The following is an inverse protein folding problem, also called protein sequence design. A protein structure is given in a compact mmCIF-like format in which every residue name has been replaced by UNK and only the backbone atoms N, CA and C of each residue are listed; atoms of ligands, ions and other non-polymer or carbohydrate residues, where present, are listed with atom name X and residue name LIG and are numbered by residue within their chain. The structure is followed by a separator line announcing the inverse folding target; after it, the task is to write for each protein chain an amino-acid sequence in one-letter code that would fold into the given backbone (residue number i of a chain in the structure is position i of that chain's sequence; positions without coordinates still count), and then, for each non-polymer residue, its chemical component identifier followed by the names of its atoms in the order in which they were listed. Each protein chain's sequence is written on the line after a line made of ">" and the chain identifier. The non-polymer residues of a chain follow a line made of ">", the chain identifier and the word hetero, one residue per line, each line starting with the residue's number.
data_IF_962852120365
#
_entry.id   IF_962852120365
#
_cell.length_a   1.000
_cell.length_b   1.000
_cell.length_c   1.000
_cell.angle_alpha   90.00
_cell.angle_beta   90.00
_cell.angle_gamma   90.00
#
_symmetry.space_group_name_H-M   'P 1'
#
loop_
_entity.id
_entity.type
_entity.pdbx_description
1 polymer ?
#
# COMPACT_ATOMS: atom_id res chain seq x y z
N UNK A 1 -18.16 13.51 18.52
CA UNK A 1 -17.80 12.04 19.14
C UNK A 1 -18.70 11.20 19.00
N UNK A 2 -18.64 10.36 18.92
CA UNK A 2 -19.60 8.79 18.29
C UNK A 2 -19.60 8.90 20.54
N UNK A 3 -20.67 8.33 21.11
CA UNK A 3 -20.57 8.08 22.60
C UNK A 3 -19.93 6.54 22.90
N UNK A 4 -19.62 5.66 21.69
CA UNK A 4 -19.04 4.38 21.40
C UNK A 4 -17.26 4.57 21.75
N UNK A 5 -17.17 5.73 21.49
CA UNK A 5 -15.48 6.05 21.95
C UNK A 5 -14.96 6.83 22.98
N UNK A 6 -16.07 7.23 24.04
CA UNK A 6 -16.10 7.68 25.25
C UNK A 6 -15.26 6.90 26.19
N UNK A 7 -13.80 6.34 26.61
CA UNK A 7 -13.24 6.05 27.40
C UNK A 7 -13.23 6.69 28.74
N UNK A 8 -13.63 6.14 29.79
CA UNK A 8 -13.70 6.58 31.72
C UNK A 8 -12.37 6.18 31.63
N UNK A 9 -10.92 7.46 31.92
CA UNK A 9 -9.96 7.69 32.33
C UNK A 9 -10.50 8.08 34.45
N UNK A 10 -9.63 7.37 34.88
CA UNK A 10 -9.25 8.01 36.32
C UNK A 10 -9.06 9.33 36.03
N UNK A 11 -9.49 10.14 36.37
CA UNK A 11 -9.30 12.01 36.86
C UNK A 11 -8.35 11.49 37.84
N UNK A 12 -7.15 12.38 37.91
CA UNK A 12 -6.21 12.21 39.13
C UNK A 12 -7.36 12.18 40.66
N UNK A 13 -7.10 11.24 41.34
CA UNK A 13 -7.69 11.16 42.90
C UNK A 13 -7.42 12.50 43.54
N UNK A 14 -6.05 12.73 43.50
CA UNK A 14 -5.54 14.05 44.25
C UNK A 14 -5.45 15.16 43.58
N UNK A 15 -5.30 16.42 44.19
CA UNK A 15 -5.33 17.88 43.11
C UNK A 15 -3.45 17.65 42.67
N UNK A 16 -3.33 18.11 41.67
CA UNK A 16 -2.01 18.30 41.61
C UNK A 16 -1.14 16.97 41.25
N UNK A 17 -1.49 16.30 41.05
CA UNK A 17 -1.09 14.77 40.62
C UNK A 17 -1.02 14.67 38.98
N UNK A 18 -0.56 13.88 38.42
CA UNK A 18 -0.58 13.47 37.43
C UNK A 18 -0.88 11.96 37.04
N UNK A 19 -2.13 11.31 36.67
CA UNK A 19 -1.98 10.12 36.14
C UNK A 19 -2.23 9.70 34.83
N UNK A 20 -1.55 8.87 33.80
CA UNK A 20 -1.35 8.84 32.73
C UNK A 20 -3.29 8.02 32.26
N UNK A 21 -3.09 8.38 31.76
CA UNK A 21 -4.68 8.30 30.65
C UNK A 21 -4.48 6.94 29.97
N UNK A 22 -5.15 5.65 30.41
CA UNK A 22 -4.67 4.10 29.78
C UNK A 22 -5.77 4.27 28.78
N UNK A 23 -5.68 4.22 27.55
CA UNK A 23 -6.25 3.83 26.83
C UNK A 23 -5.96 2.43 26.30
N UNK A 24 -7.37 1.40 26.05
CA UNK A 24 -7.12 0.03 26.21
C UNK A 24 -6.63 0.06 24.43
N UNK A 25 -5.61 -1.18 24.26
CA UNK A 25 -5.23 -1.30 22.98
C UNK A 25 -6.04 -0.93 21.48
N UNK A 26 -7.47 -2.05 21.91
CA UNK A 26 -8.44 -2.21 21.43
C UNK A 26 -8.76 -0.91 20.80
N UNK A 27 -9.13 0.32 21.27
CA UNK A 27 -9.16 1.68 21.04
C UNK A 27 -8.17 2.46 19.86
N UNK A 28 -7.03 2.00 20.29
CA UNK A 28 -5.78 2.07 19.69
C UNK A 28 -5.52 1.67 18.04
N UNK A 29 -6.10 0.51 17.98
CA UNK A 29 -6.33 -0.07 16.72
C UNK A 29 -7.34 0.26 15.79
N UNK A 30 -8.49 0.17 16.68
CA UNK A 30 -9.55 0.91 15.97
C UNK A 30 -9.08 2.64 15.20
N UNK A 31 -8.75 2.98 16.19
CA UNK A 31 -7.98 4.60 15.68
C UNK A 31 -7.55 4.20 14.66
N UNK A 32 -6.62 3.72 14.55
CA UNK A 32 -5.28 3.57 13.57
C UNK A 32 -6.35 2.63 12.06
N UNK A 33 -7.07 1.92 12.64
CA UNK A 33 -7.92 1.27 11.38
C UNK A 33 -8.65 2.21 10.70
N UNK A 34 -9.42 3.04 11.44
CA UNK A 34 -10.40 4.25 10.62
C UNK A 34 -9.74 5.50 10.12
N UNK A 35 -8.52 5.89 10.91
CA UNK A 35 -7.57 7.19 9.68
C UNK A 35 -7.47 5.87 8.43
N UNK A 36 -6.83 4.92 8.56
CA UNK A 36 -6.35 4.35 7.45
C UNK A 36 -7.77 4.39 6.61
N UNK A 37 -8.92 3.76 6.81
CA UNK A 37 -10.21 3.54 5.94
C UNK A 37 -11.00 4.94 5.36
N UNK A 38 -10.33 6.08 6.32
CA UNK A 38 -10.57 7.43 5.41
C UNK A 38 -9.87 7.96 4.60
N UNK A 39 -8.39 7.46 4.06
CA UNK A 39 -7.97 7.60 2.99
C UNK A 39 -8.21 7.27 1.92
N UNK A 40 -9.49 6.25 1.61
CA UNK A 40 -10.14 5.84 0.60
C UNK A 40 -11.42 6.31 0.48
N UNK A 41 -12.01 7.13 1.34
CA UNK A 41 -13.47 7.25 0.92
C UNK A 41 -13.51 8.29 -0.01
N UNK A 42 -14.63 8.60 -0.72
CA UNK A 42 -15.24 9.49 -1.82
C UNK A 42 -15.66 10.82 -0.75
N UNK A 43 -15.37 11.84 -0.95
CA UNK A 43 -16.20 13.26 -0.67
C UNK A 43 -16.56 13.33 0.89
N UNK A 44 -15.23 13.05 1.61
CA UNK A 44 -15.30 13.50 3.15
C UNK A 44 -15.86 14.64 3.37
N UNK A 45 -16.87 14.81 4.17
CA UNK A 45 -17.24 16.36 4.32
C UNK A 45 -16.54 17.31 5.63
N UNK A 46 -15.82 18.35 5.18
CA UNK A 46 -14.91 19.14 5.95
C UNK A 46 -15.92 18.95 7.22
N UNK A 47 -15.87 18.47 8.01
CA UNK A 47 -16.44 19.30 9.57
C UNK A 47 -15.49 20.78 9.85
N UNK A 48 -16.18 21.74 10.56
CA UNK A 48 -15.76 22.83 10.68
C UNK A 48 -14.85 22.10 11.91
N UNK A 49 -15.15 21.49 12.72
CA UNK A 49 -14.47 21.00 13.89
C UNK A 49 -13.98 19.54 14.27
N UNK A 50 -13.57 19.22 12.77
CA UNK A 50 -12.66 17.82 12.56
C UNK A 50 -12.03 18.19 11.13
N UNK A 51 -10.44 17.69 11.32
CA UNK A 51 -10.07 18.31 9.99
C UNK A 51 -10.09 16.74 9.17
N UNK A 52 -10.31 17.29 7.48
CA UNK A 52 -10.45 16.46 6.82
C UNK A 52 -8.62 16.12 6.51
N UNK A 53 -8.62 14.80 7.10
CA UNK A 53 -6.95 14.27 7.41
C UNK A 53 -6.19 14.14 5.97
N UNK A 54 -7.12 14.53 4.47
CA UNK A 54 -6.06 14.72 3.08
C UNK A 54 -5.79 16.10 3.27
N UNK A 55 -5.88 17.11 4.28
CA UNK A 55 -5.60 18.24 3.92
C UNK A 55 -4.68 18.50 4.84
N UNK A 56 -3.46 18.64 4.67
CA UNK A 56 -2.34 19.13 5.20
C UNK A 56 -1.86 20.71 5.65
N UNK A 57 -2.84 21.43 4.92
CA UNK A 57 -3.16 22.73 5.21
C UNK A 57 -3.99 23.68 5.17
N UNK A 58 -4.04 24.38 6.37
CA UNK A 58 -5.15 25.60 6.75
C UNK A 58 -6.11 26.32 5.38
N UNK A 59 -6.24 25.88 4.11
CA UNK A 59 -6.81 26.46 3.15
C UNK A 59 -7.52 25.31 2.17
N UNK A 60 -8.51 25.17 2.50
CA UNK A 60 -9.25 24.50 1.54
C UNK A 60 -10.84 25.44 2.24
N UNK A 61 -10.93 26.54 0.54
CA UNK A 61 -12.09 27.08 0.56
C UNK A 61 -13.26 26.11 1.16
N UNK A 62 -13.93 27.13 1.65
CA UNK A 62 -15.14 26.33 2.80
C UNK A 62 -16.36 25.95 1.38
N UNK A 63 -15.82 25.45 0.03
CA UNK A 63 -16.64 24.73 -0.66
C UNK A 63 -16.45 23.03 -0.59
N UNK A 64 -17.62 23.08 0.27
CA UNK A 64 -18.36 21.10 0.24
C UNK A 64 -18.29 21.28 -1.47
N UNK A 65 -17.03 20.08 -1.66
CA UNK A 65 -16.98 19.84 -3.01
C UNK A 65 -18.48 18.34 -3.61
N UNK A 66 -19.19 17.86 -2.65
CA UNK A 66 -20.44 17.31 -2.81
C UNK A 66 -21.24 16.80 -1.69
N UNK A 67 -22.35 16.68 -1.78
CA UNK A 67 -23.38 16.68 -0.54
C UNK A 67 -23.43 15.18 -0.25
N UNK A 68 -23.37 13.89 -1.26
CA UNK A 68 -23.52 12.54 -0.65
C UNK A 68 -23.02 12.08 0.43
N UNK A 69 -23.78 10.51 0.97
CA UNK A 69 -22.98 10.03 1.85
C UNK A 69 -21.71 9.20 1.55
N UNK A 70 -20.36 9.44 2.19
CA UNK A 70 -19.41 9.25 1.78
C UNK A 70 -19.21 7.75 2.29
N UNK A 71 -18.69 7.13 0.25
CA UNK A 71 -18.47 5.79 0.76
C UNK A 71 -17.32 5.35 -0.08
N UNK A 72 -16.40 3.77 0.08
CA UNK A 72 -15.16 3.52 0.11
C UNK A 72 -15.62 3.81 -1.78
N UNK A 73 -14.22 4.16 -1.86
CA UNK A 73 -13.56 4.40 -3.57
C UNK A 73 -13.90 2.90 -4.46
N UNK A 74 -14.81 2.70 -4.89
CA UNK A 74 -15.18 1.10 -5.47
C UNK A 74 -14.17 1.39 -6.25
N UNK A 75 -13.63 2.37 -7.57
CA UNK A 75 -12.72 1.67 -8.21
C UNK A 75 -11.37 1.80 -8.16
N UNK A 76 -10.55 0.70 -8.55
CA UNK A 76 -9.06 0.18 -8.26
C UNK A 76 -8.23 1.04 -8.38
N UNK A 77 -7.97 2.20 -9.75
CA UNK A 77 -7.23 2.73 -10.21
C UNK A 77 -7.05 3.82 -9.32
N UNK A 78 -8.48 4.49 -9.18
CA UNK A 78 -8.35 5.83 -8.38
C UNK A 78 -8.23 5.13 -7.17
N UNK A 79 -8.57 3.94 -6.52
CA UNK A 79 -7.74 3.99 -5.28
C UNK A 79 -6.20 3.92 -4.78
N UNK A 80 -6.11 3.08 -5.60
CA UNK A 80 -4.65 2.91 -5.99
C UNK A 80 -3.73 4.15 -5.90
N UNK A 81 -4.48 5.59 -6.46
CA UNK A 81 -3.50 6.78 -6.64
C UNK A 81 -3.94 7.12 -5.25
N UNK A 82 -5.24 7.50 -4.33
CA UNK A 82 -5.42 7.86 -3.09
C UNK A 82 -4.58 6.76 -2.28
N UNK A 83 -4.09 5.91 -2.14
CA UNK A 83 -3.29 5.07 -1.43
C UNK A 83 -1.76 5.73 -1.69
N UNK A 84 -1.41 5.67 -2.75
CA UNK A 84 -0.39 6.53 -3.21
C UNK A 84 0.36 7.78 -2.67
N UNK A 85 -1.08 8.22 -2.23
CA UNK A 85 -1.05 9.93 -1.51
C UNK A 85 -0.69 9.32 -0.16
N UNK A 86 -1.76 9.02 0.20
CA UNK A 86 -1.50 8.38 1.62
C UNK A 86 -0.37 8.13 2.38
N UNK A 87 0.20 7.06 1.63
CA UNK A 87 1.77 6.66 1.55
C UNK A 87 2.63 7.97 1.56
N UNK A 88 2.77 8.71 1.03
CA UNK A 88 3.42 9.75 0.29
C UNK A 88 3.48 10.92 1.74
N UNK A 89 1.95 11.27 2.05
CA UNK A 89 1.83 12.09 3.10
C UNK A 89 2.55 11.49 4.15
N UNK A 90 2.33 10.24 5.04
CA UNK A 90 2.67 9.82 5.85
C UNK A 90 4.44 10.00 5.83
N UNK A 91 4.54 9.46 4.66
CA UNK A 91 6.16 9.31 4.79
C UNK A 91 6.90 11.11 4.90
N UNK A 92 6.26 12.07 4.26
CA UNK A 92 6.30 13.36 4.50
C UNK A 92 6.10 13.92 6.10
N UNK A 93 5.69 13.13 6.75
CA UNK A 93 5.06 13.37 8.00
C UNK A 93 3.75 14.48 7.74
N UNK A 94 3.21 14.45 7.16
CA UNK A 94 2.52 15.76 6.92
C UNK A 94 0.99 14.74 7.20
N UNK A 95 0.46 15.15 8.10
CA UNK A 95 -0.37 14.20 9.05
C UNK A 95 -0.88 14.19 9.91
N UNK A 96 -1.61 14.62 10.76
CA UNK A 96 -1.98 15.34 12.29
C UNK A 96 -1.08 14.70 13.73
N UNK A 97 -0.53 13.32 13.31
CA UNK A 97 0.26 12.97 13.96
C UNK A 97 1.92 12.88 13.49
N UNK A 98 2.28 13.21 12.24
CA UNK A 98 3.31 13.43 11.83
C UNK A 98 4.49 14.64 12.60
N UNK A 99 6.07 14.30 12.61
CA UNK A 99 6.80 15.08 12.97
C UNK A 99 7.93 15.47 11.59
N UNK A 100 7.65 16.43 10.95
CA UNK A 100 8.82 16.63 10.13
C UNK A 100 9.96 16.84 10.37
N UNK A 101 10.57 16.91 11.47
CA UNK A 101 11.74 16.74 11.62
C UNK A 101 12.54 15.17 11.60
N UNK A 102 11.15 13.99 11.43
CA UNK A 102 11.65 13.01 11.48
C UNK A 102 11.60 12.16 10.02
N UNK A 103 11.30 13.11 9.31
CA UNK A 103 11.11 12.56 7.69
C UNK A 103 12.07 11.65 7.25
N UNK A 104 11.51 10.54 6.70
CA UNK A 104 12.42 9.21 6.57
C UNK A 104 12.19 7.85 7.56
N UNK A 105 11.86 8.40 8.61
CA UNK A 105 11.41 7.14 9.67
C UNK A 105 10.77 5.83 9.10
N UNK A 106 9.57 6.49 7.85
CA UNK A 106 8.57 5.82 7.63
C UNK A 106 9.25 5.15 6.46
N UNK A 107 10.08 4.86 6.35
CA UNK A 107 11.16 4.87 5.10
C UNK A 107 10.13 3.75 3.76
N UNK A 108 9.44 2.97 3.96
CA UNK A 108 8.85 1.97 3.04
C UNK A 108 8.04 2.69 2.74
N UNK A 109 7.01 3.72 3.52
CA UNK A 109 6.30 4.70 2.67
C UNK A 109 5.71 5.21 1.68
N UNK A 110 7.59 5.88 1.37
CA UNK A 110 8.06 6.48 0.60
C UNK A 110 8.04 5.60 -0.94
N UNK A 111 8.82 4.07 -0.76
CA UNK A 111 8.42 3.53 -1.84
C UNK A 111 7.42 2.74 -1.93
N UNK A 112 6.68 2.40 -0.94
CA UNK A 112 5.03 2.36 -0.80
C UNK A 112 4.19 2.92 -1.99
N UNK A 113 4.74 4.60 -1.62
CA UNK A 113 3.78 5.61 -2.63
C UNK A 113 4.20 5.20 -4.33
N UNK A 114 5.28 4.76 -4.63
CA UNK A 114 5.78 4.85 -5.72
C UNK A 114 4.93 3.32 -6.64
N UNK A 115 5.35 2.37 -5.60
CA UNK A 115 4.67 1.20 -5.84
C UNK A 115 3.03 1.08 -6.14
N UNK A 116 2.51 1.58 -5.32
CA UNK A 116 1.03 2.45 -5.39
C UNK A 116 0.69 2.86 -6.51
N UNK A 117 1.25 3.89 -6.92
CA UNK A 117 1.57 4.86 -8.13
C UNK A 117 1.42 4.38 -9.08
N UNK A 118 2.70 3.49 -8.96
CA UNK A 118 2.23 2.02 -10.34
C UNK A 118 1.69 1.42 -10.62
N UNK A 119 1.06 0.63 -9.74
CA UNK A 119 -0.70 0.02 -9.60
C UNK A 119 -1.44 0.84 -10.57
N UNK A 120 -1.60 2.09 -10.02
CA UNK A 120 -2.47 2.50 -10.80
C UNK A 120 -2.10 3.24 -11.79
N UNK A 121 -1.04 3.39 -12.37
CA UNK A 121 -0.75 3.49 -13.86
C UNK A 121 -1.09 2.09 -14.36
N UNK A 122 -0.77 0.98 -13.55
CA UNK A 122 -1.23 -0.16 -14.60
C UNK A 122 -2.52 -0.37 -14.71
N UNK A 123 -3.48 -0.20 -14.36
CA UNK A 123 -5.14 -0.23 -13.81
C UNK A 123 -5.55 0.56 -14.93
N UNK A 124 -4.65 1.79 -15.31
CA UNK A 124 -5.43 2.86 -15.95
C UNK A 124 -5.18 2.43 -17.43
N UNK A 125 -4.35 1.39 -17.96
CA UNK A 125 -4.23 0.79 -19.14
C UNK A 125 -5.67 0.54 -20.02
N UNK A 126 -5.84 0.98 -21.20
CA UNK A 126 -6.68 0.65 -22.10
C UNK A 126 -7.13 -1.09 -22.13
N UNK A 127 -6.41 -1.36 -21.81
CA UNK A 127 -6.66 -2.96 -22.01
C UNK A 127 -7.05 -3.82 -20.55
N UNK A 128 -6.25 -3.14 -19.45
CA UNK A 128 -6.55 -4.01 -17.97
C UNK A 128 -8.43 -3.19 -17.75
N UNK A 129 -8.41 -2.01 -18.07
CA UNK A 129 -9.61 -0.84 -18.28
C UNK A 129 -10.55 -1.73 -18.71
N UNK A 130 -10.57 -1.92 -19.63
CA UNK A 130 -12.12 -2.36 -20.44
C UNK A 130 -11.82 -3.99 -21.54
N UNK A 131 -10.76 -4.29 -21.38
CA UNK A 131 -10.71 -5.63 -22.56
C UNK A 131 -11.29 -6.54 -21.12
N UNK A 132 -12.09 -7.28 -21.51
CA UNK A 132 -12.93 -8.67 -20.44
C UNK A 132 -11.73 -9.75 -20.08
N UNK A 133 -10.34 -10.48 -21.14
CA UNK A 133 -9.45 -11.03 -21.08
C UNK A 133 -8.66 -10.61 -19.40
N UNK A 134 -8.84 -9.36 -19.51
CA UNK A 134 -7.88 -9.10 -18.31
C UNK A 134 -8.47 -8.61 -16.67
N UNK A 135 -9.86 -8.87 -16.45
CA UNK A 135 -10.49 -8.70 -15.15
C UNK A 135 -9.93 -9.47 -14.28
N UNK A 136 -9.46 -10.43 -14.43
CA UNK A 136 -8.70 -11.44 -12.87
C UNK A 136 -7.37 -10.34 -12.64
N UNK A 137 -6.70 -9.91 -13.57
CA UNK A 137 -5.56 -9.55 -12.94
C UNK A 137 -6.07 -7.88 -12.65
N UNK A 138 -7.33 -7.05 -13.13
CA UNK A 138 -7.72 -5.82 -12.40
C UNK A 138 -8.34 -6.57 -11.16
N UNK A 139 -9.21 -7.03 -10.71
CA UNK A 139 -9.13 -7.56 -9.47
C UNK A 139 -8.46 -8.35 -8.71
N UNK A 140 -7.31 -9.07 -9.08
CA UNK A 140 -6.17 -9.40 -8.67
C UNK A 140 -5.26 -7.99 -7.38
N UNK A 141 -4.91 -7.26 -8.99
CA UNK A 141 -3.94 -5.98 -8.41
C UNK A 141 -5.13 -5.17 -7.33
N UNK A 142 -5.76 -4.79 -7.56
CA UNK A 142 -6.97 -3.80 -7.39
C UNK A 142 -7.48 -4.45 -5.49
N UNK A 143 -7.56 -5.40 -5.47
CA UNK A 143 -7.59 -6.80 -4.48
C UNK A 143 -6.31 -6.12 -3.26
N UNK A 144 -4.60 -6.55 -4.08
CA UNK A 144 -3.85 -6.70 -3.45
C UNK A 144 -3.06 -5.44 -2.73
N UNK A 145 -3.79 -4.16 -3.38
CA UNK A 145 -3.34 -2.80 -3.41
C UNK A 145 -4.30 -2.44 -2.02
N UNK A 146 -5.31 -2.71 -2.31
CA UNK A 146 -6.35 -2.64 -0.73
C UNK A 146 -6.13 -3.14 0.52
N UNK A 147 -5.66 -4.34 0.39
CA UNK A 147 -5.46 -5.14 1.61
C UNK A 147 -3.97 -5.27 2.43
N UNK A 148 -3.22 -4.69 1.60
CA UNK A 148 -1.83 -4.38 1.82
C UNK A 148 -1.99 -3.03 2.78
N UNK A 149 -2.80 -2.04 2.16
CA UNK A 149 -2.76 -0.89 2.36
C UNK A 149 -3.87 -0.45 3.63
N UNK A 150 -4.97 -1.54 4.01
CA UNK A 150 -5.64 -1.98 5.10
C UNK A 150 -5.04 -2.30 6.62
N UNK A 151 -3.80 -3.45 6.07
CA UNK A 151 -2.96 -4.01 7.32
C UNK A 151 -2.11 -2.59 7.38
N UNK A 152 -0.82 -2.53 6.67
CA UNK A 152 -0.02 -1.69 6.64
C UNK A 152 0.25 -0.43 7.58
N UNK A 153 -1.09 0.68 7.21
CA UNK A 153 -0.93 1.98 6.98
C UNK A 153 -1.36 2.08 8.44
N UNK A 154 -2.05 1.41 9.20
CA UNK A 154 -2.25 1.46 10.30
C UNK A 154 -1.21 1.42 11.62
N UNK A 155 -0.35 0.26 11.16
CA UNK A 155 0.98 0.32 12.31
C UNK A 155 1.28 1.31 11.98
N UNK A 156 1.58 1.93 10.97
CA UNK A 156 2.70 3.54 10.80
C UNK A 156 1.70 4.74 11.75
N UNK A 157 0.23 4.85 12.25
CA UNK A 157 -0.35 5.53 12.36
C UNK A 157 -0.44 5.49 13.92
N UNK A 158 -0.68 4.03 14.63
CA UNK A 158 -0.49 3.61 15.57
C UNK A 158 0.94 3.86 16.43
N UNK A 159 2.14 3.91 16.02
CA UNK A 159 3.43 4.11 16.08
C UNK A 159 3.80 5.92 16.35
N UNK A 160 3.04 6.16 15.13
CA UNK A 160 2.90 7.46 15.22
C UNK A 160 2.42 8.23 16.43
N UNK A 161 1.26 7.90 16.72
CA UNK A 161 0.44 8.11 18.32
C UNK A 161 1.52 8.19 19.25
N UNK A 162 2.10 7.07 19.48
CA UNK A 162 3.12 6.73 20.58
C UNK A 162 3.64 5.75 20.53
N UNK A 163 5.47 5.31 20.26
CA UNK A 163 6.30 4.46 20.18
C UNK A 163 5.89 3.24 21.30
N UNK A 164 5.99 3.69 22.70
CA UNK A 164 5.49 3.01 23.80
C UNK A 164 4.54 2.41 23.87
N UNK A 165 3.10 3.04 23.49
CA UNK A 165 1.58 2.37 23.14
C UNK A 165 1.47 1.35 22.61
N UNK A 166 2.83 1.75 20.99
CA UNK A 166 2.74 0.79 19.96
C UNK A 166 3.28 -0.71 20.63
N UNK A 167 4.57 -0.58 20.95
CA UNK A 167 5.26 -1.55 21.52
C UNK A 167 4.27 -2.52 22.83
N UNK A 168 3.55 -1.84 23.72
CA UNK A 168 2.77 -2.34 24.60
C UNK A 168 1.55 -3.02 24.13
N UNK A 169 1.22 -2.28 22.79
CA UNK A 169 -0.55 -2.78 22.02
C UNK A 169 0.22 -3.32 20.77
N UNK A 170 1.00 -4.07 20.65
CA UNK A 170 1.38 -4.62 19.08
C UNK A 170 0.74 -5.94 18.51
N UNK A 171 0.87 -6.75 20.19
CA UNK A 171 0.43 -7.92 19.71
C UNK A 171 -1.16 -8.27 20.01
N UNK A 172 -1.81 -7.08 20.33
CA UNK A 172 -3.28 -7.33 20.56
C UNK A 172 -3.75 -6.52 19.36
N UNK A 173 -3.14 -6.20 18.50
CA UNK A 173 -4.36 -6.23 16.99
C UNK A 173 -4.86 -7.19 16.66
N UNK A 174 -6.11 -7.35 16.53
CA UNK A 174 -6.83 -8.19 16.10
C UNK A 174 -8.45 -7.30 15.48
N UNK A 175 -8.16 -7.25 14.07
CA UNK A 175 -9.64 -6.94 13.35
C UNK A 175 -11.09 -7.29 14.26
N UNK A 176 -10.81 -8.26 15.00
CA UNK A 176 -12.11 -8.74 15.72
C UNK A 176 -12.66 -8.20 16.69
N UNK A 177 -11.45 -7.96 17.18
CA UNK A 177 -11.74 -6.63 18.41
C UNK A 177 -12.11 -4.97 18.02
N UNK A 178 -11.87 -4.92 16.89
CA UNK A 178 -12.35 -3.81 16.55
C UNK A 178 -14.02 -2.81 17.70
N UNK A 179 -13.86 -1.93 17.80
CA UNK A 179 -14.81 -0.99 18.32
C UNK A 179 -16.10 -1.61 17.26
N UNK A 180 -17.23 -1.72 17.35
CA UNK A 180 -18.57 -1.80 16.75
C UNK A 180 -18.35 -1.17 15.31
N UNK A 181 -18.98 0.33 15.38
CA UNK A 181 -18.76 1.28 14.73
C UNK A 181 -17.39 1.38 13.42
N UNK A 182 -16.21 0.53 13.82
CA UNK A 182 -15.17 0.85 13.12
C UNK A 182 -15.04 -0.60 12.67
N UNK A 183 -15.47 -1.81 13.54
CA UNK A 183 -15.76 -2.86 13.15
C UNK A 183 -16.94 -3.34 11.56
N UNK A 184 -17.93 -2.49 11.84
CA UNK A 184 -19.22 -1.95 11.01
C UNK A 184 -18.31 -1.74 9.36
N UNK A 185 -17.79 -0.78 9.35
CA UNK A 185 -17.54 -0.27 8.19
C UNK A 185 -15.88 -0.64 7.74
N UNK A 186 -15.61 -1.32 8.45
CA UNK A 186 -14.21 -2.05 8.11
C UNK A 186 -14.84 -3.34 7.30
N UNK A 187 -15.98 -4.63 7.45
CA UNK A 187 -16.32 -4.88 6.97
C UNK A 187 -17.53 -4.86 5.45
N UNK A 188 -17.39 -3.41 5.34
CA UNK A 188 -18.20 -3.30 4.31
C UNK A 188 -17.06 -2.79 2.31
N UNK A 189 -15.56 -3.12 3.02
CA UNK A 189 -14.33 -3.08 2.30
C UNK A 189 -14.69 -4.39 1.39
N UNK A 190 -14.49 -4.18 -0.17
CA UNK A 190 -14.58 -5.04 -0.97
C UNK A 190 -13.41 -6.00 -0.88
N UNK A 191 -14.42 -7.33 -0.92
CA UNK A 191 -13.37 -8.82 -1.02
C UNK A 191 -13.23 -8.91 0.75
N UNK A 192 -13.96 -7.64 1.98
CA UNK A 192 -13.86 -8.21 3.40
C UNK A 192 -13.56 -9.86 3.43
N UNK A 193 -14.48 -11.13 3.30
CA UNK A 193 -14.74 -11.77 3.51
C UNK A 193 -13.74 -13.25 2.96
N UNK A 194 -13.37 -12.87 1.47
CA UNK A 194 -12.32 -13.58 0.73
C UNK A 194 -10.73 -13.16 1.16
N UNK A 195 -10.63 -12.30 1.77
CA UNK A 195 -9.16 -11.60 2.52
C UNK A 195 -8.77 -11.62 3.80
N UNK A 196 -9.91 -11.43 4.36
CA UNK A 196 -9.59 -11.26 5.70
C UNK A 196 -8.59 -11.87 6.90
N UNK A 197 -9.07 -13.47 6.68
CA UNK A 197 -8.69 -14.16 7.47
C UNK A 197 -7.22 -14.74 7.04
N UNK A 198 -6.92 -14.50 5.64
CA UNK A 198 -5.83 -14.80 5.15
C UNK A 198 -4.45 -14.14 5.64
N UNK A 199 -4.86 -12.66 6.15
CA UNK A 199 -3.42 -11.57 5.67
C UNK A 199 -3.97 -11.18 7.87
N UNK A 200 -2.15 -11.02 7.97
CA UNK A 200 -1.45 -11.94 7.23
C UNK A 200 -1.51 -13.78 7.78
N UNK A 201 -0.63 -14.26 6.82
CA UNK A 201 0.09 -15.31 7.17
C UNK A 201 1.58 -15.31 7.95
N UNK A 202 1.66 -16.37 8.63
CA UNK A 202 3.52 -15.89 9.52
C UNK A 202 4.14 -17.23 7.72
N UNK A 203 5.47 -16.38 7.83
CA UNK A 203 6.18 -16.85 7.10
C UNK A 203 7.28 -17.15 7.54
N UNK A 204 8.34 -18.31 7.32
CA UNK A 204 10.08 -17.58 7.63
C UNK A 204 10.46 -16.20 6.56
N UNK A 205 11.03 -15.33 7.13
CA UNK A 205 10.79 -14.50 6.13
C UNK A 205 12.26 -14.47 5.15
N UNK A 206 13.07 -15.27 5.06
CA UNK A 206 14.20 -15.63 4.32
C UNK A 206 13.88 -16.09 2.96
N UNK A 207 12.88 -17.83 4.03
CA UNK A 207 12.71 -18.40 2.57
C UNK A 207 11.13 -18.80 1.81
N UNK A 208 10.22 -17.65 2.51
CA UNK A 208 8.54 -17.46 2.07
C UNK A 208 7.92 -18.70 2.46
N UNK A 209 8.80 -20.18 3.69
CA UNK A 209 8.15 -21.09 3.93
C UNK A 209 6.91 -20.49 4.88
N UNK A 210 5.51 -21.15 4.51
CA UNK A 210 4.56 -20.59 5.01
C UNK A 210 4.74 -21.58 6.61
N UNK A 211 4.15 -20.89 7.25
CA UNK A 211 4.29 -21.51 8.93
C UNK A 211 2.87 -21.68 9.74
N UNK A 212 2.41 -20.32 9.32
CA UNK A 212 0.53 -20.67 10.32
C UNK A 212 0.11 -19.36 9.79
N UNK A 213 -1.23 -19.63 9.63
CA UNK A 213 -2.54 -18.67 9.19
C UNK A 213 -2.92 -18.32 10.24
N UNK A 214 -2.50 -16.58 10.30
CA UNK A 214 -2.48 -15.68 11.76
C UNK A 214 -3.80 -14.89 11.11
N UNK A 215 -4.43 -14.44 10.01
CA UNK A 215 -5.44 -13.64 9.47
C UNK A 215 -5.78 -12.36 10.66
N UNK A 216 -6.74 -11.49 9.97
CA UNK A 216 -7.24 -10.91 10.92
C UNK A 216 -6.69 -9.43 11.16
N UNK A 217 -5.36 -9.39 10.59
CA UNK A 217 -4.86 -8.18 10.60
C UNK A 217 -3.78 -7.94 11.87
N UNK A 218 -3.61 -9.24 12.78
CA UNK A 218 -2.82 -9.50 13.75
C UNK A 218 -1.27 -9.81 13.37
N UNK A 219 -0.55 -9.46 14.33
CA UNK A 219 1.09 -8.95 14.59
C UNK A 219 1.30 -10.25 13.75
N UNK A 220 2.56 -9.86 13.31
CA UNK A 220 4.10 -10.71 13.26
C UNK A 220 5.31 -10.35 13.77
N UNK A 221 6.13 -11.73 14.31
CA UNK A 221 7.53 -10.95 14.40
C UNK A 221 8.11 -9.79 13.35
N UNK A 222 7.99 -9.85 12.33
CA UNK A 222 8.54 -9.31 11.13
C UNK A 222 7.98 -7.80 11.23
N UNK A 223 6.52 -7.48 11.07
CA UNK A 223 6.01 -6.34 11.42
C UNK A 223 6.65 -5.84 12.66
N UNK A 224 7.44 -6.46 13.48
CA UNK A 224 7.28 -5.82 15.17
C UNK A 224 9.12 -5.25 14.75
N UNK A 225 9.87 -6.57 14.51
CA UNK A 225 10.99 -5.98 14.07
C UNK A 225 11.08 -4.76 12.92
N UNK A 226 10.42 -4.90 11.82
CA UNK A 226 10.30 -3.83 11.43
C UNK A 226 10.40 -2.01 12.21
N UNK A 227 9.39 -2.14 12.98
CA UNK A 227 8.76 -1.23 14.05
C UNK A 227 10.20 -0.50 14.98
N UNK A 228 10.90 -2.12 15.19
CA UNK A 228 12.10 -1.85 15.90
C UNK A 228 12.88 -0.92 15.64
N UNK A 229 13.14 -0.96 13.69
CA UNK A 229 13.96 -0.38 13.23
C UNK A 229 14.11 1.12 13.12
N UNK A 230 12.35 1.46 13.30
CA UNK A 230 12.08 3.07 13.56
C UNK A 230 12.75 3.43 14.90
N UNK A 231 12.40 2.48 15.87
CA UNK A 231 12.67 2.95 17.20
C UNK A 231 14.05 3.35 17.11
N UNK A 232 15.22 2.20 16.59
CA UNK A 232 16.51 2.71 16.48
C UNK A 232 16.51 3.68 15.83
N UNK A 233 16.05 3.68 14.75
CA UNK A 233 16.25 5.00 13.93
C UNK A 233 16.38 6.58 14.53
N UNK A 234 15.30 6.08 15.47
CA UNK A 234 14.68 7.65 16.10
C UNK A 234 15.84 8.22 17.22
N UNK A 235 16.19 6.96 17.84
CA UNK A 235 17.82 6.95 18.96
C UNK A 235 18.75 7.21 17.97
N UNK A 236 18.87 6.69 16.90
CA UNK A 236 20.18 6.94 15.94
C UNK A 236 20.22 8.38 15.57
N UNK A 237 21.86 8.90 15.19
CA UNK A 237 22.26 10.40 15.13
C UNK A 237 22.93 9.48 13.22
N UNK A 238 23.30 10.75 12.56
CA UNK A 238 23.73 11.60 11.58
C UNK A 238 24.29 10.01 10.61
N UNK A 239 25.06 9.13 10.31
CA UNK A 239 25.16 8.18 9.41
C UNK A 239 24.70 6.76 9.61
N UNK A 240 24.00 6.65 10.70
CA UNK A 240 23.31 5.02 11.18
C UNK A 240 21.80 5.28 10.52
N UNK A 241 21.33 6.33 10.47
CA UNK A 241 20.36 6.52 10.31
C UNK A 241 19.18 5.80 8.90
N UNK A 242 20.41 6.42 7.75
CA UNK A 242 19.97 5.71 6.25
C UNK A 242 20.00 3.82 6.80
N UNK A 243 21.10 3.17 7.34
CA UNK A 243 21.17 2.14 7.31
C UNK A 243 19.80 0.99 8.06
N UNK A 244 19.55 2.29 9.08
CA UNK A 244 18.50 1.60 9.91
C UNK A 244 16.82 2.07 9.07
N UNK A 245 16.90 2.66 8.49
CA UNK A 245 15.86 3.23 7.66
C UNK A 245 15.88 2.10 6.34
N UNK A 246 16.75 1.63 6.04
CA UNK A 246 17.09 0.72 4.81
C UNK A 246 16.63 -0.86 5.06
N UNK A 247 16.96 -1.05 6.73
CA UNK A 247 16.46 -2.25 7.21
C UNK A 247 15.06 -2.42 7.45
N UNK A 248 14.22 -1.39 7.78
CA UNK A 248 12.74 -0.83 8.23
C UNK A 248 12.22 -1.09 6.81
N UNK A 249 12.70 -0.73 5.86
CA UNK A 249 12.62 -1.03 4.50
C UNK A 249 12.31 -2.42 4.12
N UNK A 250 13.05 -3.28 4.27
CA UNK A 250 13.23 -4.84 4.06
C UNK A 250 12.61 -5.86 4.54
N UNK A 251 12.26 -5.33 6.28
CA UNK A 251 11.09 -5.50 7.10
C UNK A 251 10.32 -5.51 6.72
N UNK A 252 9.34 -4.01 6.37
CA UNK A 252 7.86 -4.38 6.00
C UNK A 252 7.71 -4.68 4.57
N UNK A 253 8.96 -4.87 3.09
CA UNK A 253 9.31 -6.05 2.40
C UNK A 253 8.78 -6.85 2.43
N UNK A 254 9.39 -7.56 2.95
CA UNK A 254 9.19 -9.05 3.59
C UNK A 254 7.45 -9.23 4.07
N UNK A 255 7.15 -8.76 4.86
CA UNK A 255 5.93 -8.36 5.97
C UNK A 255 4.75 -8.34 4.66
N UNK A 256 4.91 -7.47 3.38
CA UNK A 256 4.06 -7.31 2.80
C UNK A 256 3.83 -8.11 1.37
N UNK A 257 5.04 -8.56 1.02
CA UNK A 257 5.50 -9.45 -0.33
C UNK A 257 4.68 -11.23 0.46
N UNK A 258 5.13 -11.33 1.55
CA UNK A 258 5.42 -12.38 2.35
C UNK A 258 4.11 -12.90 2.86
N UNK A 259 4.18 -11.93 3.78
CA UNK A 259 2.80 -12.43 5.43
C UNK A 259 1.68 -11.90 4.56
N UNK A 260 1.64 -10.76 3.58
CA UNK A 260 -0.09 -10.63 3.48
C UNK A 260 -0.33 -11.18 1.65
N UNK A 261 1.18 -10.82 0.66
CA UNK A 261 0.37 -10.94 -0.29
C UNK A 261 0.82 -12.53 -0.96
N UNK A 262 1.35 -13.66 -0.35
CA UNK A 262 1.63 -14.57 -0.51
C UNK A 262 0.24 -15.11 -0.80
N UNK A 263 -0.47 -15.23 0.99
CA UNK A 263 -1.85 -16.02 0.61
C UNK A 263 -2.88 -15.74 0.55
N UNK A 264 -2.88 -13.98 0.32
CA UNK A 264 -3.76 -13.82 -0.45
C UNK A 264 -4.01 -13.22 -1.97
N UNK A 265 -3.15 -13.37 -2.77
CA UNK A 265 -2.81 -13.76 -4.21
C UNK A 265 -1.97 -13.99 -4.49
N UNK A 266 -0.83 -14.52 -4.35
CA UNK A 266 -0.12 -15.48 -5.06
C UNK A 266 -0.07 -16.92 -4.82
N UNK A 267 -0.79 -16.95 -3.79
CA UNK A 267 -1.27 -18.88 -3.24
C UNK A 267 -2.48 -19.22 -4.51
N UNK A 268 -3.50 -17.85 -4.50
CA UNK A 268 -5.18 -18.08 -5.03
C UNK A 268 -4.69 -19.28 -6.27
N UNK A 269 -5.53 -20.21 -6.59
CA UNK A 269 -5.38 -21.13 -7.67
C UNK A 269 -5.61 -20.04 -9.20
N UNK A 270 -7.02 -19.58 -9.00
CA UNK A 270 -7.50 -18.70 -10.31
C UNK A 270 -6.49 -17.46 -10.56
N UNK A 271 -5.81 -17.19 -9.49
CA UNK A 271 -4.66 -15.97 -10.10
C UNK A 271 -3.40 -16.71 -10.45
N UNK A 272 -2.76 -17.90 -10.19
CA UNK A 272 -1.90 -18.95 -10.44
C UNK A 272 -1.84 -19.43 -11.74
N UNK A 273 -3.42 -19.58 -11.64
CA UNK A 273 -3.37 -20.63 -13.34
C UNK A 273 -3.38 -19.42 -14.46
N UNK A 274 -4.17 -18.31 -14.41
CA UNK A 274 -3.87 -16.96 -14.96
C UNK A 274 -2.08 -16.29 -15.34
N UNK A 275 -1.66 -16.55 -14.34
CA UNK A 275 -0.28 -16.22 -14.12
C UNK A 275 1.10 -17.14 -14.99
N UNK A 276 -0.09 -18.59 -14.79
CA UNK A 276 0.89 -19.63 -15.97
C UNK A 276 0.60 -19.27 -16.87
N UNK A 277 -0.67 -19.42 -17.49
CA UNK A 277 -0.63 -19.14 -19.08
C UNK A 277 -0.53 -18.47 -19.55
N UNK A 278 -0.49 -16.99 -18.64
CA UNK A 278 0.34 -15.64 -18.99
C UNK A 278 1.75 -16.12 -19.90
N UNK A 279 2.66 -16.72 -18.72
CA UNK A 279 3.71 -17.01 -19.19
C UNK A 279 4.35 -18.00 -20.14
N UNK A 280 2.97 -19.02 -19.85
CA UNK A 280 3.54 -20.29 -21.51
C UNK A 280 2.78 -19.08 -22.92
N UNK A 281 1.99 -18.19 -23.14
CA UNK A 281 1.87 -17.81 -23.83
C UNK A 281 3.33 -16.52 -24.36
N UNK A 282 4.20 -15.95 -23.35
CA UNK A 282 5.07 -15.15 -23.31
C UNK A 282 6.37 -15.97 -24.04
N UNK A 283 6.42 -17.45 -23.17
CA UNK A 283 7.71 -18.54 -23.64
C UNK A 283 7.67 -18.22 -25.26
N UNK A 284 6.79 -18.12 -25.78
CA UNK A 284 6.48 -18.42 -27.04
C UNK A 284 6.38 -17.44 -28.61
N UNK A 285 6.34 -16.57 -28.18
CA UNK A 285 6.75 -15.32 -29.16
C UNK A 285 7.70 -14.57 -29.26
N UNK A 286 8.57 -14.57 -30.80
CA UNK A 286 9.51 -13.69 -30.62
C UNK A 286 9.22 -12.00 -30.83
N UNK A 287 10.09 -11.17 -30.36
CA UNK A 287 9.47 -9.78 -30.33
C UNK A 287 9.44 -9.13 -31.69
N UNK A 288 9.72 -9.78 -33.15
CA UNK A 288 9.09 -9.35 -34.51
C UNK A 288 8.09 -9.39 -34.73
N UNK A 289 7.27 -10.89 -33.89
CA UNK A 289 5.77 -11.02 -34.27
C UNK A 289 4.95 -10.25 -33.38
N UNK A 290 5.33 -9.76 -31.77
CA UNK A 290 4.79 -8.75 -31.39
C UNK A 290 4.49 -7.51 -32.25
N UNK A 291 5.93 -6.51 -32.66
CA UNK A 291 5.59 -5.40 -33.59
C UNK A 291 4.33 -5.43 -34.00
N UNK A 292 4.54 -6.41 -35.32
CA UNK A 292 3.79 -6.48 -36.65
C UNK A 292 2.04 -6.55 -36.04
N UNK A 293 2.21 -7.84 -35.29
CA UNK A 293 0.23 -7.62 -34.21
C UNK A 293 0.24 -6.04 -33.55
N UNK A 294 0.93 -5.95 -32.54
CA UNK A 294 0.79 -4.30 -32.07
C UNK A 294 0.12 -3.57 -33.21
N UNK A 295 0.59 -3.33 -34.35
CA UNK A 295 0.37 -1.95 -35.39
C UNK A 295 -0.67 -2.27 -36.04
N UNK A 296 -1.09 -3.82 -36.09
CA UNK A 296 -2.43 -4.22 -37.13
C UNK A 296 -3.66 -3.90 -35.99
N UNK A 297 -3.16 -4.15 -35.05
CA UNK A 297 -4.29 -3.65 -33.73
C UNK A 297 -4.79 -2.48 -34.09
N UNK A 298 -3.81 -1.20 -34.64
CA UNK A 298 -3.99 -0.02 -34.87
C UNK A 298 -4.97 1.02 -35.85
N UNK A 299 -5.61 -0.55 -36.07
CA UNK A 299 -6.32 -0.78 -37.57
C UNK A 299 -7.75 -0.93 -37.00
N UNK A 300 -7.97 -1.99 -36.04
CA UNK A 300 -9.33 -2.60 -35.45
C UNK A 300 -9.05 -3.72 -35.79
N UNK A 301 -8.92 -4.82 -35.15
CA UNK A 301 -9.32 -6.31 -34.94
C UNK A 301 -10.97 -6.53 -35.45
N UNK A 302 -11.21 -6.75 -36.55
CA UNK A 302 -12.76 -7.32 -37.38
C UNK A 302 -13.62 -8.51 -37.03
N UNK A 303 -12.57 -9.63 -36.65
CA UNK A 303 -13.28 -10.92 -36.23
C UNK A 303 -12.98 -11.73 -35.44
N UNK A 304 -12.48 -11.63 -34.00
CA UNK A 304 -12.98 -12.14 -32.98
C UNK A 304 -12.40 -13.88 -32.64
N UNK A 305 -11.29 -14.13 -33.72
CA UNK A 305 -11.11 -15.61 -33.96
C UNK A 305 -9.73 -15.92 -33.32
N UNK A 306 -10.12 -16.94 -32.14
CA UNK A 306 -9.91 -16.92 -31.01
C UNK A 306 -7.84 -17.98 -31.26
N UNK A 307 -7.04 -17.94 -32.67
CA UNK A 307 -6.31 -18.61 -32.64
C UNK A 307 -5.08 -18.10 -33.61
N UNK A 308 -4.61 -16.48 -33.23
CA UNK A 308 -3.43 -15.91 -33.34
C UNK A 308 -2.49 -15.28 -31.96
N UNK A 309 -3.19 -15.32 -30.78
CA UNK A 309 -2.84 -14.50 -29.62
C UNK A 309 -1.77 -14.85 -29.04
N UNK A 310 -0.82 -15.87 -29.60
CA UNK A 310 0.60 -15.62 -28.62
C UNK A 310 1.09 -14.78 -29.08
N UNK A 311 1.59 -14.28 -29.77
CA UNK A 311 2.29 -13.11 -29.37
C UNK A 311 2.13 -11.52 -29.14
N UNK A 312 0.15 -11.90 -29.13
CA UNK A 312 -0.28 -10.45 -28.27
C UNK A 312 -0.56 -10.66 -27.04
N UNK A 313 -0.18 -11.39 -26.23
CA UNK A 313 -0.06 -11.67 -24.94
C UNK A 313 1.02 -11.19 -23.76
N UNK A 314 2.34 -11.20 -25.15
CA UNK A 314 4.05 -10.40 -24.48
C UNK A 314 3.19 -8.78 -24.45
N UNK A 315 2.26 -8.03 -25.35
CA UNK A 315 2.29 -6.90 -25.55
C UNK A 315 1.50 -6.17 -24.66
N UNK A 316 0.84 -6.86 -24.02
CA UNK A 316 -0.30 -6.52 -23.16
C UNK A 316 -0.23 -6.65 -21.51
N UNK A 317 0.93 -7.43 -21.06
CA UNK A 317 1.34 -7.11 -19.83
C UNK A 317 2.06 -5.95 -20.08
N UNK A 318 2.09 -4.62 -19.22
CA UNK A 318 2.95 -4.46 -19.24
C UNK A 318 3.90 -4.71 -18.38
N UNK A 319 5.26 -4.86 -18.65
CA UNK A 319 6.63 -4.67 -17.80
C UNK A 319 6.29 -4.40 -16.61
N UNK A 320 6.37 -5.39 -15.86
CA UNK A 320 6.48 -4.86 -14.46
C UNK A 320 7.77 -4.33 -14.09
N UNK A 321 7.37 -3.02 -13.74
CA UNK A 321 8.43 -2.13 -13.81
C UNK A 321 7.96 -1.38 -12.27
N UNK A 322 9.04 -0.58 -11.39
CA UNK A 322 9.14 0.39 -10.38
C UNK A 322 9.40 1.59 -11.17
N UNK A 323 8.57 2.81 -11.40
CA UNK A 323 9.09 4.26 -11.89
C UNK A 323 9.27 4.93 -10.72
N UNK A 324 10.46 5.32 -10.39
CA UNK A 324 10.84 6.52 -9.07
C UNK A 324 10.63 7.93 -9.26
N UNK A 325 9.51 7.98 -10.47
CA UNK A 325 9.36 9.57 -10.73
C UNK A 325 7.75 9.50 -10.25
N UNK A 326 7.13 10.82 -10.34
CA UNK A 326 6.09 11.03 -10.37
C UNK A 326 5.19 10.15 -11.13
N UNK A 327 5.73 10.56 -12.93
CA UNK A 327 5.35 9.99 -13.60
C UNK A 327 5.14 8.83 -13.82
N UNK A 328 3.78 8.21 -14.73
CA UNK A 328 3.84 6.59 -15.00
C UNK A 328 4.81 5.99 -15.63
N UNK A 329 5.44 6.32 -16.45
CA UNK A 329 6.85 6.07 -17.16
C UNK A 329 8.10 7.00 -17.11
N UNK A 330 9.34 6.57 -17.44
CA UNK A 330 10.53 7.45 -17.53
C UNK A 330 11.24 6.39 -18.65
N UNK A 331 12.06 7.25 -19.33
CA UNK A 331 13.22 7.50 -20.16
C UNK A 331 14.94 6.79 -19.32
N UNK A 332 14.74 7.74 -18.21
CA UNK A 332 15.65 7.59 -17.31
C UNK A 332 15.87 6.55 -16.55
N UNK A 333 16.59 5.70 -16.90
CA UNK A 333 16.87 4.89 -16.22
C UNK A 333 17.15 4.06 -14.93
N UNK A 334 18.09 5.40 -14.45
CA UNK A 334 18.18 5.18 -13.42
C UNK A 334 17.23 6.02 -12.32
N UNK A 335 16.17 6.06 -12.55
CA UNK A 335 14.80 6.03 -11.88
C UNK A 335 13.58 4.76 -11.93
N UNK A 336 14.04 3.94 -12.61
CA UNK A 336 13.37 2.76 -13.22
C UNK A 336 13.84 1.36 -12.56
N UNK A 337 12.80 0.09 -11.79
CA UNK A 337 13.69 -0.77 -11.47
C UNK A 337 12.30 -1.85 -12.69
N UNK A 338 13.00 -2.33 -13.85
CA UNK A 338 11.86 -3.28 -14.29
C UNK A 338 12.37 -4.82 -13.37
N UNK A 339 11.41 -5.60 -13.38
CA UNK A 339 11.35 -7.07 -13.03
C UNK A 339 12.08 -7.88 -14.14
N UNK A 340 12.79 -8.91 -13.65
CA UNK A 340 13.37 -9.19 -14.73
C UNK A 340 12.75 -10.14 -15.60
N UNK A 341 12.93 -10.79 -17.30
CA UNK A 341 12.35 -11.46 -17.69
C UNK A 341 12.09 -12.56 -17.32
N UNK A 342 10.43 -13.04 -17.46
CA UNK A 342 10.10 -14.18 -17.25
C UNK A 342 10.07 -14.62 -15.55
N UNK A 343 9.72 -13.59 -14.78
CA UNK A 343 9.82 -13.78 -13.05
C UNK A 343 8.57 -14.41 -12.99
N UNK A 344 8.61 -15.19 -11.97
CA UNK A 344 7.21 -16.19 -11.51
C UNK A 344 6.85 -15.29 -10.51
N UNK A 345 6.14 -14.32 -10.58
CA UNK A 345 5.63 -13.88 -9.45
C UNK A 345 5.14 -14.41 -7.98
N UNK A 346 4.52 -15.61 -8.47
CA UNK A 346 3.61 -16.64 -7.10
C UNK A 346 5.03 -17.05 -6.08
N UNK A 347 6.52 -17.26 -6.75
CA UNK A 347 7.42 -17.92 -6.38
C UNK A 347 8.48 -16.50 -4.90
N UNK A 348 8.28 -16.68 -3.63
CA UNK A 348 8.62 -15.47 -2.88
C UNK A 348 9.89 -15.05 -3.49
N UNK A 349 10.95 -16.31 -3.40
CA UNK A 349 12.19 -16.00 -3.33
C UNK A 349 12.13 -15.13 -4.52
N UNK A 350 11.95 -15.12 -5.71
CA UNK A 350 12.03 -14.55 -7.40
C UNK A 350 11.64 -12.94 -7.14
N UNK A 351 10.66 -13.15 -6.38
CA UNK A 351 10.04 -11.58 -6.17
C UNK A 351 10.83 -10.72 -5.25
N UNK A 352 10.92 -11.52 -3.99
CA UNK A 352 11.96 -10.85 -2.95
C UNK A 352 13.44 -10.41 -4.01
N UNK A 353 13.80 -10.82 -4.51
CA UNK A 353 15.25 -10.72 -5.28
C UNK A 353 15.16 -9.67 -6.29
N UNK A 354 13.86 -9.69 -7.15
CA UNK A 354 13.47 -8.57 -7.24
C UNK A 354 13.19 -7.34 -6.37
N UNK A 355 12.53 -7.46 -5.57
CA UNK A 355 12.14 -6.15 -4.57
C UNK A 355 13.05 -5.44 -3.55
N UNK A 356 14.13 -6.19 -3.11
CA UNK A 356 15.64 -5.92 -2.75
C UNK A 356 16.46 -5.07 -3.71
N UNK A 357 16.52 -5.20 -4.92
CA UNK A 357 16.88 -4.63 -6.20
C UNK A 357 16.22 -3.37 -6.22
N UNK A 358 14.84 -3.35 -6.52
CA UNK A 358 14.22 -2.06 -6.34
C UNK A 358 14.41 -1.10 -5.03
N UNK A 359 14.33 -1.83 -3.82
CA UNK A 359 14.82 -1.13 -2.57
C UNK A 359 16.58 -0.35 -2.65
N UNK A 360 17.33 -1.40 -3.01
CA UNK A 360 18.39 -0.89 -3.40
C UNK A 360 18.22 0.52 -3.80
N UNK A 361 17.67 0.51 -5.17
CA UNK A 361 17.77 1.60 -6.16
C UNK A 361 17.08 3.30 -5.16
N UNK A 362 16.23 2.40 -4.80
CA UNK A 362 15.17 3.79 -4.08
C UNK A 362 16.39 3.99 -3.01
N UNK A 363 17.06 3.33 -2.07
CA UNK A 363 17.90 3.55 -0.92
C UNK A 363 18.89 4.49 -1.53
N UNK A 364 19.72 4.38 -2.53
CA UNK A 364 20.75 5.20 -3.09
C UNK A 364 20.04 6.33 -3.83
N UNK A 365 18.90 6.31 -4.84
CA UNK A 365 18.46 7.58 -4.91
C UNK A 365 18.34 9.06 -3.77
N UNK A 366 17.63 8.45 -2.82
CA UNK A 366 17.63 8.81 -1.72
C UNK A 366 18.26 9.80 -0.86
N UNK A 367 19.80 8.76 -1.31
CA UNK A 367 20.75 9.33 -0.44
C UNK A 367 21.19 10.48 -1.22
N UNK A 368 21.77 9.95 -2.45
CA UNK A 368 21.78 10.72 -3.87
C UNK A 368 21.19 12.00 -4.60
N UNK A 369 19.84 12.17 -4.69
CA UNK A 369 19.21 12.75 -5.06
C UNK A 369 18.15 13.01 -4.01
N UNK A 370 18.26 12.98 -3.01
CA UNK A 370 17.07 13.13 -1.77
C UNK A 370 16.11 14.31 -1.91
N UNK A 371 16.19 15.47 -2.15
CA UNK A 371 15.40 17.04 -2.30
C UNK A 371 14.83 16.55 -3.74
N UNK A 372 14.98 16.25 -4.86
CA UNK A 372 14.38 15.30 -6.14
C UNK A 372 13.36 13.96 -5.48
N UNK A 373 13.91 13.29 -5.09
CA UNK A 373 12.79 12.21 -4.51
C UNK A 373 12.13 13.14 -3.44
N UNK A 374 12.19 13.48 -2.71
CA UNK A 374 11.28 14.14 -1.60
C UNK A 374 10.56 15.00 -2.28
N UNK A 375 10.81 15.79 -3.58
CA UNK A 375 9.96 16.32 -4.59
C UNK A 375 8.69 15.88 -5.08
N UNK A 376 9.61 14.33 -5.73
CA UNK A 376 8.48 13.56 -6.10
C UNK A 376 7.17 12.92 -5.68
N UNK A 377 7.50 13.04 -4.15
CA UNK A 377 6.54 12.04 -3.05
C UNK A 377 5.73 13.16 -3.10
N UNK A 378 5.94 14.75 -2.67
CA UNK A 378 5.13 15.80 -3.02
C UNK A 378 4.25 15.74 -3.90
N UNK A 379 4.30 15.61 -5.54
CA UNK A 379 3.52 15.70 -6.52
C UNK A 379 2.22 14.73 -6.11
N UNK A 380 2.88 13.12 -5.74
CA UNK A 380 2.18 11.69 -5.58
C UNK A 380 1.33 12.17 -4.63
N UNK A 381 1.87 12.81 -2.87
CA UNK A 381 0.93 13.08 -2.16
C UNK A 381 -0.84 13.71 -2.34
N UNK A 382 -0.16 14.83 -3.36
CA UNK A 382 -1.51 15.82 -4.30
C UNK A 382 -2.03 14.56 -4.87
N UNK A 383 -2.00 13.79 -5.58
CA UNK A 383 -2.84 12.82 -5.90
C UNK A 383 -4.18 11.97 -5.45
N UNK A 384 -4.30 12.45 -4.21
CA UNK A 384 -5.38 11.97 -3.12
C UNK A 384 -6.31 13.28 -3.50
N UNK A 385 -6.36 14.30 -3.74
CA UNK A 385 -6.85 15.40 -4.24
C UNK A 385 -7.88 15.55 -5.20
N UNK A 386 -7.63 15.15 -6.37
CA UNK A 386 -7.74 14.72 -7.90
C UNK A 386 -9.16 14.06 -7.54
N UNK A 387 -10.23 14.42 -8.67
CA UNK A 387 -11.03 14.22 -8.40
C UNK A 387 -11.81 12.70 -9.09
N UNK A 388 -12.15 12.03 -8.74
CA UNK A 388 -12.80 10.67 -9.52
C UNK A 388 -13.20 10.77 -10.82
N UNK A 389 -12.36 10.80 -11.68
CA UNK A 389 -12.79 10.69 -12.84
C UNK A 389 -12.33 9.62 -13.56
#
# INVERSE_FOLDING_TARGET
>A
MAENLKTTGTTNPERDTCVDAQCDCKIIWSLAQQFSMRQIVTNVPTHNHMPDYREGESHASGTQLEKQTPTFVSDPEVRARRIAAAYARVFLEEFHLGDTSKIGRFYWLGLGAFASKQVAATLALWQVKYAGRWSELRAGLGRGNLWLFNDVLAWFYAYAAGADTFFKCVDSRDSKQFVDQVATNFTRQKGFAESIDKIPCVIDGETGVKMEKRGYLRSTLIIVDGFTKIKEWEAASGLDRPKKAFKHLIYIAKHEQGEVLQGLIYDDQEFKWWLKNQRGALATSDDTAIKNSMEAMKYGLSDGSELALSPVIRALVPNLQLVLTPDYKTDKIEFKSDAPDRMVLEDYQKRMDWITSATEKYHNLMKVKKEAMIGYLEVIKGWGDEPDV
#
